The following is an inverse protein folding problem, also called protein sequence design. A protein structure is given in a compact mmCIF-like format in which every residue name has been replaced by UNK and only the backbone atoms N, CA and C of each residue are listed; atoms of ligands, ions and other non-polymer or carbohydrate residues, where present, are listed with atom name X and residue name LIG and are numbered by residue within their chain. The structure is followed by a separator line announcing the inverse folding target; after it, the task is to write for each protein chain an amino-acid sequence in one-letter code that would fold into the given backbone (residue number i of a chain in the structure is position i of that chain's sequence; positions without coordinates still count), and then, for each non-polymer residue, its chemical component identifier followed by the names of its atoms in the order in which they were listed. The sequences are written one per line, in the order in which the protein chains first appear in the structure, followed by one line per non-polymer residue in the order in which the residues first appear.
data_IF_587755350887
#
_entry.id   IF_587755350887
#
_cell.length_a   1.000
_cell.length_b   1.000
_cell.length_c   1.000
_cell.angle_alpha   90.00
_cell.angle_beta   90.00
_cell.angle_gamma   90.00
#
_symmetry.space_group_name_H-M   'P 1'
#
loop_
_entity.id
_entity.type
_entity.pdbx_description
1 polymer ?
#
# COMPACT_ATOMS: atom_id res chain seq x y z
N UNK A 1 -9.00 -18.09 38.06
CA UNK A 1 -10.96 -18.28 38.42
C UNK A 1 -11.15 -19.09 38.88
N UNK A 2 -11.16 -20.21 39.07
CA UNK A 2 -11.86 -21.19 40.26
C UNK A 2 -12.27 -21.00 41.24
N UNK A 3 -11.78 -20.00 41.86
CA UNK A 3 -11.50 -19.44 43.46
C UNK A 3 -11.87 -18.46 43.64
N UNK A 4 -12.11 -17.39 42.72
CA UNK A 4 -12.62 -16.16 42.96
C UNK A 4 -14.40 -15.70 42.69
N UNK A 5 -14.64 -15.00 43.52
CA UNK A 5 -16.19 -14.68 44.11
C UNK A 5 -16.44 -13.98 42.18
N UNK A 6 -17.71 -14.00 42.31
CA UNK A 6 -18.28 -13.43 41.13
C UNK A 6 -18.28 -12.12 40.91
N UNK A 7 -17.74 -11.31 41.60
CA UNK A 7 -17.83 -9.96 41.83
C UNK A 7 -16.11 -9.86 41.34
N UNK A 8 -15.36 -10.66 40.95
CA UNK A 8 -13.97 -10.27 40.58
C UNK A 8 -13.97 -10.65 39.00
N UNK A 9 -15.33 -10.94 38.40
CA UNK A 9 -15.17 -10.96 36.75
C UNK A 9 -16.29 -10.07 36.19
N UNK A 10 -17.00 -9.42 37.23
CA UNK A 10 -18.21 -9.27 36.91
C UNK A 10 -18.11 -7.58 37.33
N UNK A 11 -17.51 -7.10 38.47
CA UNK A 11 -17.16 -5.60 38.49
C UNK A 11 -16.09 -5.19 36.84
N UNK A 12 -15.01 -5.88 36.33
CA UNK A 12 -14.73 -5.69 35.02
C UNK A 12 -15.13 -5.36 34.29
N UNK A 13 -16.18 -6.58 34.28
CA UNK A 13 -16.83 -6.31 33.12
C UNK A 13 -17.90 -5.52 32.83
N UNK A 14 -18.29 -5.21 33.55
CA UNK A 14 -19.89 -3.93 33.84
C UNK A 14 -19.12 -2.34 33.94
N UNK A 15 -17.64 -2.36 34.82
CA UNK A 15 -16.86 -1.09 34.37
C UNK A 15 -16.05 -0.96 32.85
N UNK A 16 -16.14 -2.16 32.14
CA UNK A 16 -15.52 -2.16 30.92
C UNK A 16 -16.55 -1.46 29.64
N UNK A 17 -17.86 -2.62 30.03
CA UNK A 17 -18.55 -2.39 29.02
C UNK A 17 -19.69 -0.70 29.55
N UNK A 18 -18.87 0.06 30.84
CA UNK A 18 -19.33 1.14 31.26
C UNK A 18 -18.34 2.05 30.40
N UNK A 19 -17.36 1.81 30.32
CA UNK A 19 -16.36 2.69 29.81
C UNK A 19 -16.33 2.53 28.66
N UNK A 20 -16.86 1.36 27.87
CA UNK A 20 -16.72 1.13 26.01
C UNK A 20 -17.87 2.06 25.75
N UNK A 21 -19.10 1.96 26.15
CA UNK A 21 -20.09 3.16 26.04
C UNK A 21 -19.88 4.64 26.19
N UNK A 22 -18.74 4.96 27.25
CA UNK A 22 -18.72 6.34 27.18
C UNK A 22 -17.77 6.57 26.31
N UNK A 23 -16.81 5.92 25.98
CA UNK A 23 -15.45 6.23 25.07
C UNK A 23 -16.17 6.28 23.37
N UNK A 24 -16.98 5.14 23.38
CA UNK A 24 -18.09 5.75 21.89
C UNK A 24 -18.52 6.47 21.81
N UNK A 25 -19.26 7.41 23.29
CA UNK A 25 -20.12 8.06 22.93
C UNK A 25 -19.63 9.74 23.21
N UNK A 26 -18.00 9.71 23.47
CA UNK A 26 -16.73 10.56 23.46
C UNK A 26 -16.42 10.29 21.90
N UNK A 27 -16.34 9.58 21.15
CA UNK A 27 -15.72 9.87 19.95
C UNK A 27 -17.35 10.01 18.85
N UNK A 28 -18.05 9.67 19.14
CA UNK A 28 -19.04 10.47 18.09
C UNK A 28 -19.08 11.72 18.56
N UNK A 29 -19.39 12.34 20.09
CA UNK A 29 -19.38 14.10 20.15
C UNK A 29 -17.94 14.47 19.22
N UNK A 30 -16.84 13.57 19.32
CA UNK A 30 -15.81 14.06 18.79
C UNK A 30 -15.90 14.06 17.42
N UNK A 31 -16.52 13.30 16.62
CA UNK A 31 -16.56 13.06 15.25
C UNK A 31 -17.34 13.57 14.63
N UNK A 32 -16.52 14.69 13.18
CA UNK A 32 -18.07 15.69 12.82
C UNK A 32 -19.23 14.80 12.11
N UNK A 33 -18.83 13.84 12.09
CA UNK A 33 -19.68 12.83 11.52
C UNK A 33 -20.73 12.46 12.02
N UNK A 34 -20.67 12.16 13.60
CA UNK A 34 -21.71 11.92 14.87
C UNK A 34 -21.49 10.07 15.10
N UNK A 35 -21.04 9.55 13.93
CA UNK A 35 -20.67 8.52 14.21
C UNK A 35 -19.10 7.79 14.14
N UNK A 36 -18.95 6.70 14.86
CA UNK A 36 -18.10 5.84 15.10
C UNK A 36 -17.36 5.46 13.95
N UNK A 37 -16.24 5.56 13.09
CA UNK A 37 -15.81 5.55 11.79
C UNK A 37 -15.79 4.13 11.48
N UNK A 38 -14.92 3.15 12.71
CA UNK A 38 -15.17 1.77 12.14
C UNK A 38 -16.47 1.30 12.32
N UNK A 39 -17.48 1.71 12.11
CA UNK A 39 -18.40 1.15 12.08
C UNK A 39 -18.75 0.67 10.66
N UNK A 40 -17.15 1.27 9.88
CA UNK A 40 -17.10 1.33 8.43
C UNK A 40 -16.76 -0.31 7.67
N UNK A 41 -16.59 -1.13 9.34
CA UNK A 41 -16.25 -2.69 9.02
C UNK A 41 -17.20 -3.37 9.51
N UNK A 42 -18.14 -2.63 9.58
CA UNK A 42 -19.74 -3.45 9.91
C UNK A 42 -20.68 -3.26 9.37
N UNK A 43 -20.91 -2.37 8.09
CA UNK A 43 -21.89 -1.83 7.26
C UNK A 43 -22.35 -2.79 6.23
N UNK A 44 -22.39 -4.13 6.32
CA UNK A 44 -22.86 -4.97 6.00
C UNK A 44 -24.49 -5.60 6.96
N UNK A 45 -23.76 -5.06 7.88
CA UNK A 45 -25.02 -5.28 9.30
C UNK A 45 -26.03 -4.16 9.30
N UNK A 46 -25.31 -2.86 8.88
CA UNK A 46 -25.77 -1.57 9.12
C UNK A 46 -25.44 -0.60 9.41
N UNK A 47 -25.58 0.63 9.32
CA UNK A 47 -24.92 2.14 9.66
C UNK A 47 -25.06 2.31 11.11
N UNK A 48 -25.41 1.42 12.14
CA UNK A 48 -25.87 2.07 13.54
C UNK A 48 -25.70 0.55 14.48
N UNK A 49 -25.10 1.31 15.66
CA UNK A 49 -25.25 0.28 16.69
C UNK A 49 -26.46 -0.58 16.48
N UNK A 50 -27.56 -0.01 16.85
CA UNK A 50 -29.06 -0.82 16.66
C UNK A 50 -29.21 -1.64 15.55
N UNK A 51 -28.52 -1.37 14.66
CA UNK A 51 -28.74 -1.99 13.52
C UNK A 51 -27.96 -3.38 13.62
N UNK A 52 -26.44 -3.24 13.68
CA UNK A 52 -26.09 -4.00 14.02
C UNK A 52 -26.30 -5.06 15.06
N UNK A 53 -26.72 -4.51 15.90
CA UNK A 53 -27.24 -5.69 17.35
C UNK A 53 -28.26 -6.28 16.88
N UNK A 54 -29.40 -5.90 16.47
CA UNK A 54 -30.39 -6.47 15.99
C UNK A 54 -30.97 -7.35 14.57
N UNK A 55 -29.37 -6.79 13.61
CA UNK A 55 -28.81 -7.51 12.68
C UNK A 55 -29.23 -9.57 12.67
N UNK A 56 -28.27 -9.85 13.65
CA UNK A 56 -28.29 -11.72 13.69
C UNK A 56 -30.51 -12.34 14.06
N UNK A 57 -30.87 -10.92 14.67
CA UNK A 57 -31.85 -11.60 14.64
C UNK A 57 -32.98 -11.10 13.84
N UNK A 58 -32.65 -10.07 12.94
CA UNK A 58 -33.74 -9.95 11.85
C UNK A 58 -33.30 -10.88 10.63
N UNK A 59 -31.84 -11.03 9.99
CA UNK A 59 -31.32 -11.75 9.29
C UNK A 59 -30.16 -13.07 9.24
N UNK A 60 -30.77 -13.74 10.19
CA UNK A 60 -29.98 -14.73 10.75
C UNK A 60 -29.35 -15.62 10.25
N UNK A 61 -30.07 -15.90 8.92
CA UNK A 61 -29.61 -17.11 7.49
C UNK A 61 -28.04 -16.32 6.79
N UNK A 62 -28.28 -14.83 6.79
CA UNK A 62 -27.21 -13.77 6.33
C UNK A 62 -25.94 -13.05 7.04
N UNK A 63 -26.66 -13.50 8.60
CA UNK A 63 -25.78 -13.71 9.66
C UNK A 63 -24.82 -15.11 9.75
N UNK A 64 -25.36 -16.22 9.83
CA UNK A 64 -24.94 -17.23 9.66
C UNK A 64 -23.69 -17.54 8.80
N UNK A 65 -24.39 -17.17 7.38
CA UNK A 65 -23.57 -17.25 6.02
C UNK A 65 -22.49 -17.05 6.49
N UNK A 66 -22.22 -15.54 6.43
CA UNK A 66 -20.97 -14.91 7.14
C UNK A 66 -19.91 -15.64 8.00
N UNK A 67 -20.82 -15.49 9.18
CA UNK A 67 -20.22 -15.86 10.53
C UNK A 67 -19.46 -17.55 10.34
N UNK A 68 -20.20 -18.33 9.36
CA UNK A 68 -19.69 -19.90 9.13
C UNK A 68 -18.68 -19.73 7.81
N UNK A 69 -18.71 -18.23 7.12
CA UNK A 69 -17.64 -18.14 5.97
C UNK A 69 -16.17 -18.79 6.23
N UNK A 70 -15.58 -19.74 5.39
CA UNK A 70 -14.39 -20.22 5.47
C UNK A 70 -13.48 -19.26 5.82
N UNK A 71 -12.98 -18.09 5.16
CA UNK A 71 -12.30 -16.85 5.32
C UNK A 71 -12.19 -16.63 7.00
N UNK A 72 -13.23 -16.83 7.66
CA UNK A 72 -13.55 -16.07 9.11
C UNK A 72 -12.73 -17.52 10.28
N UNK A 73 -12.97 -18.71 9.37
CA UNK A 73 -12.16 -19.65 10.25
C UNK A 73 -10.79 -20.13 9.91
N UNK A 74 -10.28 -19.30 9.01
CA UNK A 74 -8.98 -19.55 8.52
C UNK A 74 -8.13 -18.37 9.05
N UNK A 75 -8.31 -17.28 9.69
CA UNK A 75 -8.00 -16.39 10.84
C UNK A 75 -8.12 -16.97 12.29
N UNK A 76 -8.99 -17.61 12.69
CA UNK A 76 -8.50 -18.39 13.94
C UNK A 76 -7.85 -19.53 13.77
N UNK A 77 -7.65 -20.28 12.84
CA UNK A 77 -6.61 -21.43 12.27
C UNK A 77 -5.40 -20.92 12.35
N UNK A 78 -5.31 -20.24 11.66
CA UNK A 78 -4.12 -19.35 11.60
C UNK A 78 -3.27 -18.97 12.92
N UNK A 79 -4.39 -18.75 13.41
CA UNK A 79 -3.40 -17.79 15.39
C UNK A 79 -3.37 -19.62 15.67
N UNK A 80 -4.05 -20.19 15.74
CA UNK A 80 -3.92 -21.16 16.49
C UNK A 80 -2.77 -22.57 16.21
N UNK A 81 -2.28 -22.41 15.05
CA UNK A 81 -1.36 -22.95 14.23
C UNK A 81 -0.29 -22.40 14.50
N UNK A 82 0.11 -20.81 14.74
CA UNK A 82 1.15 -20.43 15.40
C UNK A 82 1.49 -20.85 16.58
N UNK A 83 1.08 -21.45 17.45
CA UNK A 83 0.81 -22.18 18.90
C UNK A 83 0.48 -24.42 18.41
N UNK A 84 1.12 -24.40 17.32
CA UNK A 84 0.62 -25.53 16.63
C UNK A 84 -0.68 -26.34 17.35
N UNK A 85 -1.82 -25.67 17.27
CA UNK A 85 -3.19 -25.54 17.67
C UNK A 85 -3.25 -26.27 19.00
N UNK A 86 -1.88 -26.19 20.01
CA UNK A 86 -2.67 -26.27 21.45
C UNK A 86 -3.45 -25.36 21.97
N UNK A 87 -3.73 -24.28 21.72
CA UNK A 87 -4.84 -23.35 21.99
C UNK A 87 -6.32 -23.96 21.87
N UNK A 88 -6.28 -24.85 21.11
CA UNK A 88 -7.70 -25.64 20.48
C UNK A 88 -8.36 -26.62 21.78
N UNK A 89 -7.13 -27.27 22.79
CA UNK A 89 -6.86 -28.36 23.60
C UNK A 89 -7.19 -27.70 24.86
N UNK A 90 -7.16 -26.54 25.19
CA UNK A 90 -7.27 -25.80 26.36
C UNK A 90 -8.26 -24.72 26.27
N UNK A 91 -9.65 -24.51 25.48
CA UNK A 91 -10.65 -24.03 25.58
C UNK A 91 -10.93 -23.06 26.44
N UNK A 92 -11.39 -23.54 27.39
CA UNK A 92 -10.98 -22.65 28.66
C UNK A 92 -10.17 -21.42 28.93
N UNK A 93 -8.79 -21.58 28.41
CA UNK A 93 -7.78 -20.29 28.65
C UNK A 93 -7.95 -19.56 27.22
N UNK A 94 -8.79 -19.91 26.23
CA UNK A 94 -9.13 -19.55 24.90
C UNK A 94 -10.38 -18.60 24.81
N UNK A 95 -11.28 -18.88 25.69
CA UNK A 95 -12.85 -18.44 25.47
C UNK A 95 -12.70 -16.72 25.33
N UNK A 96 -11.58 -15.96 26.23
CA UNK A 96 -11.55 -15.12 25.88
C UNK A 96 -11.10 -14.37 24.46
N UNK A 97 -10.89 -15.41 23.77
CA UNK A 97 -10.56 -15.44 22.09
C UNK A 97 -11.60 -15.11 21.55
N UNK A 98 -12.84 -15.58 21.73
CA UNK A 98 -14.15 -15.95 21.30
C UNK A 98 -14.67 -14.50 20.85
N UNK A 99 -14.56 -13.60 21.85
CA UNK A 99 -14.82 -12.29 21.39
C UNK A 99 -14.19 -11.52 20.91
N UNK A 100 -12.79 -11.66 21.07
CA UNK A 100 -12.25 -11.24 19.56
C UNK A 100 -12.46 -11.38 18.28
N UNK A 101 -12.53 -12.80 18.34
CA UNK A 101 -12.79 -13.88 16.91
C UNK A 101 -14.39 -13.07 16.46
N UNK A 102 -15.35 -13.39 17.49
CA UNK A 102 -16.45 -12.46 16.94
C UNK A 102 -16.45 -11.14 16.51
N UNK A 103 -15.92 -10.14 17.08
CA UNK A 103 -15.17 -8.78 16.83
C UNK A 103 -14.52 -8.65 15.24
N UNK A 104 -13.67 -9.92 15.26
CA UNK A 104 -13.14 -9.60 13.56
C UNK A 104 -14.55 -10.56 12.50
N UNK A 105 -14.37 -11.60 12.79
CA UNK A 105 -15.40 -12.65 12.19
C UNK A 105 -16.32 -11.55 11.60
N UNK A 106 -17.18 -10.71 12.41
CA UNK A 106 -18.50 -10.15 11.70
C UNK A 106 -17.73 -8.76 11.34
N UNK A 107 -16.32 -8.24 11.01
CA UNK A 107 -16.05 -7.30 10.11
C UNK A 107 -15.95 -7.74 8.72
N UNK A 108 -16.52 -7.16 7.95
CA UNK A 108 -15.92 -6.93 6.39
C UNK A 108 -14.99 -6.93 5.90
N UNK A 109 -14.35 -6.73 7.12
CA UNK A 109 -12.36 -6.52 6.84
C UNK A 109 -12.40 -8.32 6.20
N UNK A 110 -11.16 -8.07 4.97
CA UNK A 110 -10.82 -9.41 4.94
C UNK A 110 -9.87 -10.14 5.86
N UNK A 111 -10.00 -11.30 6.74
CA UNK A 111 -9.27 -11.77 7.24
C UNK A 111 -7.74 -12.49 7.29
N UNK A 112 -7.24 -11.80 6.22
CA UNK A 112 -5.94 -11.70 5.75
C UNK A 112 -5.47 -9.84 6.04
N UNK A 113 -6.04 -9.02 6.08
CA UNK A 113 -5.84 -7.32 6.05
C UNK A 113 -5.64 -7.52 7.59
N UNK A 114 -6.69 -7.95 8.74
CA UNK A 114 -6.82 -8.25 10.34
C UNK A 114 -5.36 -8.52 10.75
N UNK A 115 -5.00 -9.98 9.93
CA UNK A 115 -3.88 -9.91 10.25
C UNK A 115 -2.36 -9.12 10.14
N UNK A 116 -2.84 -8.30 9.17
CA UNK A 116 -1.77 -7.24 8.61
C UNK A 116 -1.08 -6.57 9.65
N UNK A 117 -3.15 -5.79 10.29
CA UNK A 117 -2.89 -4.77 10.91
C UNK A 117 -2.48 -5.02 12.41
N UNK A 118 -2.05 -5.61 12.63
CA UNK A 118 -1.17 -6.10 14.36
C UNK A 118 -2.28 -6.15 15.24
N UNK A 119 -3.84 -6.46 14.36
CA UNK A 119 -5.14 -7.05 15.32
C UNK A 119 -4.95 -8.25 16.27
N UNK A 120 -3.73 -9.01 15.70
CA UNK A 120 -3.66 -9.85 16.41
C UNK A 120 -2.87 -10.45 17.81
N UNK A 121 -2.02 -8.90 18.16
CA UNK A 121 -1.29 -8.50 19.74
C UNK A 121 -2.50 -8.78 20.83
N UNK A 122 -3.83 -8.43 20.65
CA UNK A 122 -4.27 -8.95 21.92
C UNK A 122 -4.49 -10.36 22.12
N UNK A 123 -4.57 -11.46 21.19
CA UNK A 123 -4.54 -13.07 20.71
C UNK A 123 -3.74 -13.57 21.73
N UNK A 124 -2.37 -12.79 21.36
CA UNK A 124 -0.70 -13.49 21.75
C UNK A 124 -1.12 -13.82 23.47
N UNK A 125 -1.68 -13.14 24.76
CA UNK A 125 -1.53 -13.64 26.09
C UNK A 125 -2.56 -14.86 25.97
N UNK A 126 -3.15 -15.04 25.41
CA UNK A 126 -4.22 -16.06 25.75
C UNK A 126 -3.88 -17.56 24.96
N UNK A 127 -3.13 -17.27 23.37
CA UNK A 127 -2.70 -18.25 22.89
C UNK A 127 -1.69 -18.70 23.44
N UNK A 128 -0.51 -18.40 24.17
CA UNK A 128 0.52 -18.48 24.45
C UNK A 128 0.29 -19.33 25.90
N UNK A 129 -0.76 -18.25 26.95
CA UNK A 129 -0.81 -19.12 28.10
C UNK A 129 -1.69 -20.31 28.03
N UNK A 130 -2.56 -20.61 27.19
CA UNK A 130 -3.26 -21.62 26.90
C UNK A 130 -2.32 -22.66 26.45
N UNK A 131 -0.88 -22.49 25.42
CA UNK A 131 0.41 -23.55 25.29
C UNK A 131 0.43 -23.57 26.05
N UNK A 132 0.90 -22.79 27.36
CA UNK A 132 1.56 -23.12 28.28
C UNK A 132 1.55 -24.19 29.02
N UNK A 133 -0.21 -23.78 29.47
CA UNK A 133 -0.79 -24.64 30.40
C UNK A 133 -0.76 -26.54 29.66
N UNK A 134 -0.98 -26.25 28.50
CA UNK A 134 -0.83 -27.86 27.42
C UNK A 134 0.56 -28.10 27.65
N UNK A 135 1.79 -27.73 27.54
CA UNK A 135 3.20 -28.30 27.36
C UNK A 135 3.15 -28.82 29.10
N UNK A 136 2.78 -27.74 30.01
CA UNK A 136 2.47 -28.03 31.24
C UNK A 136 2.13 -29.48 31.67
N UNK A 137 0.53 -29.89 31.45
CA UNK A 137 0.17 -30.46 31.42
C UNK A 137 0.68 -32.01 30.64
N UNK A 138 1.15 -31.90 29.46
CA UNK A 138 1.82 -33.24 28.89
C UNK A 138 3.10 -33.26 29.25
N UNK A 139 4.06 -32.88 30.29
CA UNK A 139 4.94 -32.59 30.89
C UNK A 139 4.94 -33.78 32.14
N UNK A 140 3.42 -32.79 33.15
CA UNK A 140 3.06 -33.41 34.17
C UNK A 140 2.03 -34.97 34.05
N UNK A 141 1.53 -35.56 32.51
CA UNK A 141 1.35 -36.61 32.41
C UNK A 141 -0.18 -36.15 32.54
N UNK A 142 -0.35 -35.56 32.58
CA UNK A 142 -2.55 -35.03 33.03
C UNK A 142 -2.69 -35.11 31.63
N UNK A 143 -2.20 -34.56 31.02
CA UNK A 143 -2.90 -34.35 29.16
C UNK A 143 -3.33 -35.17 28.90
N UNK A 144 -1.67 -36.39 28.90
CA UNK A 144 -1.76 -37.68 28.50
C UNK A 144 -2.13 -38.95 29.01
N UNK A 145 -3.04 -38.68 30.28
CA UNK A 145 -4.14 -40.19 30.96
C UNK A 145 -5.40 -40.08 29.74
N UNK A 146 -5.65 -39.24 29.08
CA UNK A 146 -6.80 -39.30 28.04
C UNK A 146 -6.13 -39.82 26.74
N UNK A 147 -5.17 -39.90 25.92
CA UNK A 147 -4.55 -40.77 25.20
C UNK A 147 -3.56 -41.65 25.13
N UNK A 148 -3.24 -42.13 24.23
CA UNK A 148 -2.57 -43.37 24.13
C UNK A 148 -0.99 -43.24 24.14
N UNK A 149 0.03 -43.48 25.16
CA UNK A 149 0.99 -43.81 25.12
C UNK A 149 1.71 -43.48 23.96
N UNK A 150 1.42 -44.01 23.00
CA UNK A 150 2.16 -44.33 21.58
C UNK A 150 2.05 -42.75 20.86
N UNK A 151 0.94 -42.36 20.95
CA UNK A 151 0.04 -41.03 20.34
C UNK A 151 1.10 -39.95 20.82
N UNK A 152 1.32 -39.29 22.06
CA UNK A 152 1.41 -38.55 23.17
C UNK A 152 2.96 -38.15 22.17
N UNK A 153 3.96 -38.26 22.31
CA UNK A 153 5.45 -37.96 21.65
C UNK A 153 5.37 -37.11 20.38
N UNK A 154 4.86 -37.98 19.39
CA UNK A 154 4.26 -37.41 18.13
C UNK A 154 3.81 -36.00 17.85
N UNK A 155 2.58 -36.46 19.10
CA UNK A 155 1.66 -34.76 19.16
C UNK A 155 2.28 -34.02 19.87
N UNK A 156 3.15 -33.99 20.78
CA UNK A 156 4.03 -32.91 21.35
C UNK A 156 4.63 -31.91 20.38
N UNK A 157 5.63 -33.29 19.20
CA UNK A 157 6.38 -32.87 18.69
C UNK A 157 5.58 -31.67 17.65
N UNK A 158 4.42 -32.17 16.99
CA UNK A 158 3.87 -32.00 15.94
C UNK A 158 3.29 -30.43 16.83
N UNK A 159 2.62 -30.14 17.93
CA UNK A 159 1.75 -29.29 18.70
C UNK A 159 3.38 -28.34 18.82
N UNK A 160 4.51 -28.77 19.00
CA UNK A 160 5.39 -27.47 19.92
C UNK A 160 6.85 -27.09 18.51
N UNK A 161 6.99 -28.16 17.88
CA UNK A 161 7.76 -27.73 16.50
C UNK A 161 6.89 -27.84 14.69
N UNK A 162 6.72 -28.38 14.90
CA UNK A 162 5.59 -28.34 13.65
C UNK A 162 5.09 -27.51 13.26
N UNK A 163 3.68 -27.09 13.87
CA UNK A 163 3.35 -26.49 13.95
C UNK A 163 3.66 -25.43 13.57
N UNK A 164 4.06 -24.42 14.78
CA UNK A 164 4.90 -23.48 14.87
C UNK A 164 6.26 -23.32 13.27
N UNK A 165 6.90 -24.09 13.21
CA UNK A 165 7.85 -23.96 12.23
C UNK A 165 7.11 -23.73 10.65
N UNK A 166 5.60 -24.46 10.73
CA UNK A 166 5.13 -24.49 9.18
C UNK A 166 4.35 -23.18 9.34
N UNK A 167 3.89 -22.67 10.30
CA UNK A 167 3.41 -21.52 10.05
C UNK A 167 3.91 -20.25 9.77
N UNK A 168 5.74 -20.81 10.65
CA UNK A 168 6.91 -19.23 10.25
C UNK A 168 7.05 -19.25 8.78
N UNK A 169 7.07 -20.45 8.16
CA UNK A 169 7.42 -21.08 6.74
C UNK A 169 6.35 -20.08 5.66
N UNK A 170 4.89 -20.52 6.02
CA UNK A 170 3.73 -20.26 5.33
C UNK A 170 3.00 -18.69 5.51
N UNK A 171 3.43 -18.35 6.76
CA UNK A 171 3.00 -17.22 7.06
C UNK A 171 3.37 -16.38 8.21
N UNK A 172 5.32 -16.60 8.36
CA UNK A 172 5.94 -16.03 8.72
C UNK A 172 6.54 -15.10 8.04
N UNK A 173 7.79 -14.16 8.71
CA UNK A 173 8.72 -13.56 7.64
C UNK A 173 9.59 -14.39 6.80
N UNK A 174 10.15 -15.71 7.41
CA UNK A 174 11.02 -16.16 7.19
C UNK A 174 10.80 -16.52 5.46
N UNK A 175 11.53 -15.78 4.83
CA UNK A 175 12.04 -15.86 3.27
C UNK A 175 12.45 -17.51 3.37
N UNK A 176 11.55 -18.44 2.10
CA UNK A 176 12.32 -18.99 1.83
C UNK A 176 13.03 -18.02 0.14
N UNK A 177 14.05 -17.83 -0.13
CA UNK A 177 14.82 -16.86 -1.04
C UNK A 177 14.11 -16.66 -2.44
N UNK A 178 13.14 -16.86 -2.78
CA UNK A 178 12.92 -17.48 -4.14
C UNK A 178 12.15 -16.46 -4.73
N UNK A 179 11.72 -15.28 -4.36
CA UNK A 179 10.71 -14.80 -4.93
C UNK A 179 10.58 -12.59 -5.17
N UNK A 180 11.88 -13.11 -4.25
CA UNK A 180 12.31 -11.31 -3.90
C UNK A 180 12.53 -10.66 -4.92
N UNK A 181 12.59 -10.60 -6.18
CA UNK A 181 13.28 -10.15 -7.91
C UNK A 181 11.62 -10.05 -8.37
N UNK A 182 10.47 -9.61 -7.34
CA UNK A 182 9.47 -9.68 -8.29
C UNK A 182 9.62 -7.81 -8.98
N UNK A 183 9.79 -7.39 -9.64
CA UNK A 183 10.76 -6.47 -10.86
C UNK A 183 9.91 -4.80 -10.31
N UNK A 184 9.26 -4.82 -9.14
CA UNK A 184 8.71 -3.22 -8.62
C UNK A 184 9.89 -2.94 -8.73
N UNK A 185 9.86 -1.53 -10.02
CA UNK A 185 11.09 -0.25 -9.56
C UNK A 185 10.64 0.50 -8.71
N UNK A 186 11.36 0.18 -7.49
CA UNK A 186 11.39 1.07 -6.14
C UNK A 186 12.22 2.40 -6.35
N UNK A 187 11.90 3.45 -6.03
CA UNK A 187 13.50 4.08 -6.40
C UNK A 187 14.12 3.94 -5.81
N UNK A 188 15.73 4.15 -6.54
CA UNK A 188 16.74 3.78 -5.61
C UNK A 188 17.09 3.79 -4.12
N UNK A 189 17.53 3.34 -3.38
CA UNK A 189 17.67 3.79 -1.95
C UNK A 189 18.44 5.18 -1.93
N UNK A 190 19.63 5.41 -2.62
CA UNK A 190 20.59 6.46 -3.06
C UNK A 190 19.49 7.34 -2.94
N UNK A 191 18.79 7.77 -3.80
CA UNK A 191 17.92 8.63 -4.48
C UNK A 191 16.84 8.91 -3.20
N UNK A 192 16.23 7.82 -2.94
CA UNK A 192 15.88 8.34 -1.28
C UNK A 192 16.24 8.54 -0.17
N UNK A 193 17.90 8.10 0.16
CA UNK A 193 18.27 8.94 0.86
C UNK A 193 19.12 9.99 1.08
N UNK A 194 19.33 10.80 -0.96
CA UNK A 194 19.82 11.99 -0.84
C UNK A 194 18.48 13.20 -0.34
N UNK A 195 17.52 12.50 -0.94
CA UNK A 195 16.15 13.43 -0.96
C UNK A 195 15.81 13.68 0.84
N UNK A 196 16.18 12.60 1.73
CA UNK A 196 15.89 12.71 3.01
C UNK A 196 17.06 13.34 3.50
N UNK A 197 17.90 13.70 3.05
CA UNK A 197 18.82 14.30 3.92
C UNK A 197 18.66 15.90 3.86
N UNK A 198 18.08 16.22 2.70
CA UNK A 198 17.56 17.83 2.38
C UNK A 198 16.45 18.21 3.01
N UNK A 199 15.60 17.45 3.64
CA UNK A 199 14.69 17.50 4.91
C UNK A 199 15.02 17.87 6.09
N UNK A 200 14.86 19.33 6.51
CA UNK A 200 15.25 19.00 8.04
C UNK A 200 14.45 18.68 9.29
N UNK A 201 14.58 18.36 10.22
CA UNK A 201 13.68 18.19 11.10
C UNK A 201 12.40 18.68 11.53
N UNK A 202 12.37 20.05 11.33
CA UNK A 202 11.71 21.00 11.56
C UNK A 202 10.52 21.16 10.46
N UNK A 203 10.97 20.47 9.31
CA UNK A 203 10.64 20.61 7.92
C UNK A 203 9.07 20.21 8.02
N UNK A 204 7.81 20.97 7.52
CA UNK A 204 6.73 19.92 7.31
C UNK A 204 6.22 19.72 6.54
N UNK A 205 6.19 18.00 6.23
CA UNK A 205 6.34 17.76 4.68
C UNK A 205 5.19 16.70 4.55
N UNK A 206 4.49 16.85 3.41
CA UNK A 206 3.75 15.84 2.94
C UNK A 206 4.70 14.59 1.66
N UNK A 207 4.56 13.52 1.81
CA UNK A 207 5.05 12.53 1.57
C UNK A 207 4.02 11.27 1.22
N UNK A 208 4.31 10.17 0.10
CA UNK A 208 4.08 8.97 0.05
C UNK A 208 4.62 7.95 1.01
N UNK A 209 3.89 6.78 0.80
CA UNK A 209 4.16 5.84 1.61
C UNK A 209 5.58 5.49 2.22
N UNK A 210 6.07 5.28 1.17
CA UNK A 210 7.31 4.77 1.58
C UNK A 210 8.25 5.55 2.04
N UNK A 211 8.01 6.84 1.96
CA UNK A 211 9.05 7.44 2.84
C UNK A 211 8.23 8.24 4.14
N UNK A 212 7.08 7.78 4.17
CA UNK A 212 6.50 7.96 5.32
C UNK A 212 7.17 7.88 6.72
N UNK A 213 7.84 6.50 7.04
CA UNK A 213 8.48 5.61 8.30
C UNK A 213 9.72 6.51 7.96
N UNK A 214 10.67 6.91 7.07
CA UNK A 214 11.92 7.44 7.74
C UNK A 214 11.62 9.00 8.12
N UNK A 215 10.36 9.28 7.68
CA UNK A 215 10.12 10.73 8.43
C UNK A 215 9.24 10.97 9.60
N UNK A 216 8.71 10.07 10.16
CA UNK A 216 7.65 10.05 11.39
C UNK A 216 8.06 10.32 12.25
N UNK A 217 9.46 10.61 12.83
CA UNK A 217 10.03 11.64 13.64
C UNK A 217 9.19 13.07 13.82
N UNK A 218 8.83 13.64 12.90
CA UNK A 218 8.50 15.12 12.23
C UNK A 218 6.84 15.47 13.60
N UNK A 219 6.89 16.99 13.50
CA UNK A 219 5.59 17.20 14.72
C UNK A 219 4.59 17.15 13.11
N UNK A 220 5.12 17.64 11.85
CA UNK A 220 3.93 17.76 10.57
C UNK A 220 4.33 16.89 9.73
N UNK A 221 4.38 15.79 9.59
CA UNK A 221 4.05 14.45 8.73
C UNK A 221 2.87 14.38 8.13
N UNK A 222 2.41 14.94 6.64
CA UNK A 222 1.35 14.61 6.44
C UNK A 222 1.39 13.10 5.48
N UNK A 223 0.48 12.53 5.06
CA UNK A 223 0.34 11.46 4.03
C UNK A 223 -0.43 12.38 3.04
N UNK A 224 0.05 12.10 1.39
CA UNK A 224 -0.02 12.51 0.13
C UNK A 224 -1.34 11.81 -0.43
N UNK A 225 -1.55 10.35 0.29
CA UNK A 225 -2.66 9.80 0.30
C UNK A 225 -4.16 10.29 0.19
N UNK A 226 -4.16 10.97 1.36
CA UNK A 226 -5.46 11.60 1.53
C UNK A 226 -5.73 13.24 0.68
N UNK A 227 -4.93 13.79 0.30
CA UNK A 227 -4.81 14.54 -0.69
C UNK A 227 -5.58 14.22 -2.13
N UNK A 228 -4.37 13.17 -2.37
CA UNK A 228 -5.01 12.44 -3.55
C UNK A 228 -6.69 11.79 -3.77
N UNK A 229 -7.10 11.06 -2.59
CA UNK A 229 -8.46 10.82 -2.28
C UNK A 229 -9.20 11.97 -1.80
N UNK A 230 -8.85 12.83 -1.52
CA UNK A 230 -9.55 14.02 -1.41
C UNK A 230 -10.57 14.66 0.26
N UNK A 231 -10.71 13.49 0.61
CA UNK A 231 -11.17 13.18 1.99
C UNK A 231 -10.59 12.33 2.70
N UNK A 232 -11.07 12.94 4.14
CA UNK A 232 -10.44 12.15 5.40
C UNK A 232 -10.68 10.36 5.34
N UNK A 233 -9.85 9.85 6.03
CA UNK A 233 -9.71 8.20 5.80
C UNK A 233 -11.11 7.96 6.72
N UNK A 234 -12.38 6.90 5.55
CA UNK A 234 -13.93 6.80 6.14
C UNK A 234 -14.24 7.48 5.92
N UNK A 235 -14.51 9.12 5.74
CA UNK A 235 -14.97 10.30 6.00
C UNK A 235 -16.03 10.90 4.28
N UNK A 236 -16.72 11.55 4.30
CA UNK A 236 -17.27 12.18 3.53
C UNK A 236 -16.61 13.61 3.79
N UNK A 237 -15.89 13.93 4.69
CA UNK A 237 -15.42 15.21 4.89
C UNK A 237 -13.94 15.67 4.37
N UNK A 238 -14.16 16.46 3.25
CA UNK A 238 -13.24 16.67 2.43
C UNK A 238 -11.70 17.07 3.22
N UNK A 239 -11.07 16.42 2.85
CA UNK A 239 -9.56 16.74 3.44
C UNK A 239 -8.90 17.66 3.02
N UNK A 240 -8.68 18.59 4.03
CA UNK A 240 -7.50 19.63 4.29
C UNK A 240 -6.50 19.67 4.49
N UNK A 241 -5.12 19.94 4.04
CA UNK A 241 -3.63 19.81 4.18
C UNK A 241 -3.57 20.89 5.20
N UNK A 242 -3.15 20.53 6.48
CA UNK A 242 -3.31 21.42 7.70
C UNK A 242 -2.01 22.16 7.44
N UNK A 243 -1.86 23.32 7.97
CA UNK A 243 -0.33 24.33 8.24
C UNK A 243 0.27 23.87 9.28
N UNK A 244 1.76 24.23 9.76
CA UNK A 244 2.47 24.49 8.18
C UNK A 244 2.98 23.53 7.09
N UNK A 245 2.45 23.90 5.98
CA UNK A 245 3.32 23.00 4.97
C UNK A 245 4.15 23.91 4.41
N UNK A 246 5.37 23.01 4.05
CA UNK A 246 6.52 24.09 3.40
C UNK A 246 7.35 22.88 2.35
N UNK A 247 6.82 21.53 2.13
CA UNK A 247 7.95 20.81 1.47
C UNK A 247 7.04 19.41 1.33
N UNK A 248 7.03 19.11 -0.44
CA UNK A 248 5.98 18.15 -0.99
C UNK A 248 7.13 17.31 -1.40
N UNK A 249 7.35 15.59 -1.16
CA UNK A 249 8.04 14.76 -1.52
C UNK A 249 7.18 13.51 -1.77
N UNK A 250 7.36 13.58 -3.48
CA UNK A 250 6.61 12.55 -4.22
C UNK A 250 7.50 11.72 -4.63
N UNK A 251 7.49 10.36 -4.25
CA UNK A 251 7.89 9.15 -5.20
C UNK A 251 6.97 8.76 -6.25
N UNK A 252 7.13 9.38 -7.52
CA UNK A 252 6.05 8.87 -8.75
C UNK A 252 6.27 7.73 -9.07
N UNK A 253 7.23 6.57 -8.76
CA UNK A 253 7.00 5.33 -8.92
C UNK A 253 6.50 4.78 -7.85
N UNK A 254 6.35 4.94 -6.48
CA UNK A 254 5.36 4.69 -5.95
C UNK A 254 4.15 5.12 -5.96
N UNK A 255 3.94 6.57 -6.72
CA UNK A 255 2.38 6.86 -6.88
C UNK A 255 1.43 6.23 -8.39
N UNK A 256 2.47 5.35 -9.55
CA UNK A 256 1.80 4.35 -10.09
C UNK A 256 1.25 3.39 -9.35
N UNK A 257 0.92 3.39 -8.28
CA UNK A 257 -0.13 2.07 -6.81
C UNK A 257 -0.91 3.13 -7.03
N UNK A 258 -1.15 4.65 -6.55
CA UNK A 258 -2.47 5.40 -6.22
C UNK A 258 -3.20 5.17 -7.55
N UNK A 259 -2.68 5.27 -8.59
CA UNK A 259 -3.82 5.20 -9.83
C UNK A 259 -4.26 3.72 -9.81
N UNK A 260 -4.01 2.59 -9.53
CA UNK A 260 -5.25 1.76 -9.32
C UNK A 260 -5.56 1.71 -7.70
N UNK A 261 -5.40 2.42 -6.66
CA UNK A 261 -6.26 2.62 -5.89
C UNK A 261 -7.45 3.41 -5.80
N UNK A 262 -7.00 4.26 -6.56
CA UNK A 262 -7.65 5.39 -6.37
C UNK A 262 -8.21 6.76 -8.11
N UNK A 263 -7.81 5.20 -8.89
CA UNK A 263 -8.36 5.51 -10.20
C UNK A 263 -9.63 6.36 -10.51
N UNK A 264 -10.87 6.29 -9.57
CA UNK A 264 -12.36 6.72 -9.67
C UNK A 264 -12.47 7.16 -8.72
N UNK A 265 -11.24 8.40 -8.06
CA UNK A 265 -11.90 8.79 -6.87
C UNK A 265 -11.88 10.49 -7.29
N UNK A 266 -13.12 10.37 -7.72
CA UNK A 266 -13.38 11.90 -7.84
C UNK A 266 -14.33 12.37 -6.64
N UNK A 267 -13.49 13.59 -6.26
CA UNK A 267 -13.95 14.34 -4.66
C UNK A 267 -14.19 15.33 -5.04
N UNK A 268 -15.69 16.14 -4.56
CA UNK A 268 -16.16 17.22 -5.28
C UNK A 268 -15.82 18.20 -6.94
N UNK A 269 -15.71 16.86 -7.84
CA UNK A 269 -15.56 17.25 -9.19
C UNK A 269 -14.32 17.16 -9.40
N UNK A 270 -13.04 16.84 -8.58
CA UNK A 270 -11.98 17.15 -8.49
C UNK A 270 -11.37 15.42 -8.52
N UNK A 271 -10.21 15.52 -9.71
CA UNK A 271 -9.32 14.35 -9.70
C UNK A 271 -8.18 14.50 -8.40
N UNK A 272 -7.43 13.72 -8.20
CA UNK A 272 -6.59 13.35 -7.72
C UNK A 272 -4.97 14.04 -7.80
N UNK A 273 -4.88 14.40 -9.26
CA UNK A 273 -3.69 15.55 -10.00
C UNK A 273 -4.37 17.05 -10.17
N UNK A 274 -5.60 16.84 -10.11
CA UNK A 274 -6.04 18.67 -9.93
C UNK A 274 -6.01 18.82 -8.42
N UNK A 275 -6.01 18.15 -7.36
CA UNK A 275 -5.97 18.77 -6.43
C UNK A 275 -4.69 19.03 -5.82
N UNK A 276 -3.93 18.19 -6.43
CA UNK A 276 -2.39 18.49 -6.33
C UNK A 276 -1.78 19.82 -7.10
N UNK A 277 -2.11 20.15 -8.45
CA UNK A 277 -2.35 21.32 -8.89
C UNK A 277 -2.71 22.18 -8.54
N UNK A 278 -3.69 22.50 -7.40
CA UNK A 278 -4.73 23.30 -6.59
C UNK A 278 -3.07 23.82 -5.07
N UNK A 279 -2.96 22.52 -5.21
CA UNK A 279 -2.19 22.66 -3.68
C UNK A 279 -0.54 23.67 -3.66
N UNK A 280 0.05 22.91 -4.77
CA UNK A 280 1.12 23.50 -5.23
C UNK A 280 0.94 24.74 -5.76
N UNK A 281 0.00 25.36 -6.51
CA UNK A 281 -0.36 26.89 -6.81
C UNK A 281 -0.62 27.70 -5.29
N UNK A 282 -1.68 26.97 -4.81
CA UNK A 282 -2.47 27.80 -3.58
C UNK A 282 -0.98 27.76 -2.04
N UNK A 283 -0.40 27.08 -2.39
CA UNK A 283 0.82 27.12 -1.25
C UNK A 283 2.43 27.62 -1.91
N UNK A 284 2.48 28.10 -2.99
CA UNK A 284 3.25 28.34 -3.58
C UNK A 284 4.84 27.96 -3.53
N UNK A 285 4.32 26.00 -4.11
CA UNK A 285 5.25 25.38 -3.82
C UNK A 285 5.54 25.19 -5.30
N UNK A 286 7.10 25.04 -5.83
CA UNK A 286 7.72 25.12 -7.12
C UNK A 286 8.49 23.59 -7.01
N UNK A 287 8.48 23.30 -8.90
CA UNK A 287 9.85 21.89 -8.28
C UNK A 287 10.68 22.51 -7.88
N UNK A 288 11.39 22.04 -7.08
CA UNK A 288 12.95 22.00 -6.44
C UNK A 288 13.86 20.93 -7.04
N UNK A 289 13.18 19.83 -7.28
CA UNK A 289 13.81 18.75 -7.32
C UNK A 289 14.00 17.94 -8.36
N UNK A 290 13.78 17.31 -9.78
CA UNK A 290 13.32 16.08 -10.21
C UNK A 290 14.31 15.21 -10.36
N UNK A 291 14.42 13.79 -9.75
CA UNK A 291 15.43 12.68 -9.72
C UNK A 291 14.89 11.64 -9.66
N UNK A 292 15.18 11.34 -11.16
CA UNK A 292 14.44 9.89 -11.48
C UNK A 292 12.53 9.57 -11.38
N UNK A 293 12.16 8.93 -10.24
CA UNK A 293 10.95 9.06 -10.36
C UNK A 293 9.91 9.86 -9.05
N UNK A 294 11.46 10.75 -8.27
CA UNK A 294 11.02 11.55 -7.40
C UNK A 294 11.00 12.85 -7.54
N UNK A 295 10.39 13.40 -7.01
CA UNK A 295 10.43 15.24 -6.69
C UNK A 295 9.63 15.68 -5.90
N UNK A 296 10.91 16.91 -5.75
CA UNK A 296 10.92 17.53 -4.52
C UNK A 296 9.78 19.01 -4.71
N UNK A 297 9.16 19.62 -3.86
CA UNK A 297 8.47 20.63 -4.40
C UNK A 297 8.61 21.60 -3.00
N UNK A 298 8.71 22.92 -3.05
CA UNK A 298 9.56 24.00 -1.99
C UNK A 298 8.87 25.12 -2.22
N UNK A 299 9.31 25.98 -1.43
CA UNK A 299 8.92 27.29 -1.74
C UNK A 299 10.47 27.58 -2.38
N UNK A 300 11.24 27.07 -2.28
CA UNK A 300 12.56 27.79 -2.82
C UNK A 300 12.80 27.10 -3.89
N UNK A 301 11.77 26.29 -4.32
CA UNK A 301 12.04 25.69 -5.74
C UNK A 301 12.18 26.60 -7.39
N UNK A 302 13.43 26.17 -7.59
CA UNK A 302 13.35 26.69 -9.09
C UNK A 302 13.82 25.59 -10.62
N UNK A 303 13.67 24.64 -10.10
CA UNK A 303 14.05 23.50 -10.83
C UNK A 303 13.13 23.69 -12.76
N UNK A 304 13.65 24.04 -13.71
CA UNK A 304 12.94 24.61 -14.87
C UNK A 304 12.28 23.46 -15.44
N UNK A 305 12.50 22.14 -14.64
CA UNK A 305 12.06 20.88 -15.29
C UNK A 305 10.30 20.97 -15.05
N UNK A 306 9.97 20.49 -16.60
CA UNK A 306 8.46 20.25 -16.54
C UNK A 306 8.21 18.15 -17.23
N UNK A 307 8.28 17.85 -16.35
CA UNK A 307 7.75 16.34 -17.02
C UNK A 307 6.62 16.10 -18.06
N UNK A 308 5.36 16.87 -18.06
CA UNK A 308 4.48 16.86 -18.90
C UNK A 308 4.57 18.45 -18.82
N UNK A 309 4.23 18.74 -20.17
CA UNK A 309 3.25 19.60 -21.10
C UNK A 309 2.94 19.77 -22.20
N UNK A 310 2.09 20.66 -22.41
CA UNK A 310 1.25 20.59 -23.80
C UNK A 310 1.85 21.41 -24.74
N UNK A 311 2.13 20.66 -25.71
CA UNK A 311 2.92 21.33 -27.22
C UNK A 311 1.65 21.40 -28.08
N UNK A 312 2.31 22.29 -29.43
CA UNK A 312 1.09 22.80 -30.29
C UNK A 312 1.40 21.64 -31.23
N UNK A 313 0.10 21.21 -31.64
CA UNK A 313 -0.16 20.05 -32.58
C UNK A 313 1.28 19.61 -33.83
N UNK A 314 1.86 18.89 -33.63
CA UNK A 314 2.66 18.13 -34.30
C UNK A 314 2.04 17.14 -35.78
N UNK A 315 2.75 16.73 -36.63
CA UNK A 315 2.20 16.16 -37.62
C UNK A 315 1.81 14.81 -36.78
N UNK A 316 1.10 14.31 -37.08
CA UNK A 316 0.78 12.73 -36.10
C UNK A 316 1.54 11.43 -36.98
N UNK A 317 2.50 11.08 -35.95
CA UNK A 317 3.27 10.03 -37.05
C UNK A 317 2.29 8.57 -36.32
N UNK A 318 2.85 7.20 -35.82
CA UNK A 318 2.47 6.19 -35.82
C UNK A 318 1.66 6.24 -34.85
N UNK A 319 0.33 5.29 -34.64
CA UNK A 319 -0.84 5.19 -33.62
C UNK A 319 -0.45 3.87 -32.62
N UNK A 320 -0.95 4.06 -31.45
CA UNK A 320 -0.62 3.08 -30.27
C UNK A 320 -1.85 3.35 -29.71
N UNK A 321 -3.34 2.50 -30.19
CA UNK A 321 -4.43 2.66 -29.55
C UNK A 321 -4.79 4.17 -29.14
N UNK A 322 -5.00 4.86 -28.27
CA UNK A 322 -6.09 5.89 -27.93
C UNK A 322 -4.73 7.49 -28.26
N UNK A 323 -3.68 7.04 -28.82
CA UNK A 323 -2.35 8.14 -28.72
C UNK A 323 -1.99 7.86 -30.15
N UNK A 324 -1.37 9.14 -30.55
CA UNK A 324 0.01 8.87 -31.69
C UNK A 324 1.29 9.75 -31.36
N UNK A 325 2.19 9.26 -31.78
CA UNK A 325 3.46 10.04 -31.31
C UNK A 325 3.19 11.45 -32.72
N UNK A 326 3.84 11.86 -31.99
CA UNK A 326 3.98 13.47 -33.30
C UNK A 326 5.05 13.87 -33.03
N UNK A 327 6.36 13.48 -32.27
CA UNK A 327 7.79 14.33 -32.42
C UNK A 327 8.66 12.68 -32.53
N UNK A 328 9.97 12.52 -33.22
CA UNK A 328 10.52 11.86 -32.99
C UNK A 328 11.32 11.46 -31.58
N UNK A 329 10.97 10.37 -30.69
CA UNK A 329 11.54 10.08 -30.02
C UNK A 329 13.20 10.75 -29.76
N UNK A 330 13.33 11.91 -28.30
CA UNK A 330 14.49 12.27 -28.17
C UNK A 330 15.50 11.92 -26.86
N UNK A 331 16.69 11.49 -26.93
CA UNK A 331 17.56 11.27 -25.93
C UNK A 331 18.12 12.51 -25.67
N UNK A 332 18.71 13.03 -24.66
CA UNK A 332 19.50 14.16 -24.14
C UNK A 332 20.57 13.50 -23.45
N UNK A 333 21.41 13.18 -23.37
CA UNK A 333 23.12 13.16 -22.90
C UNK A 333 23.38 13.79 -21.48
N UNK A 334 23.73 13.81 -20.87
CA UNK A 334 23.22 13.82 -19.49
C UNK A 334 23.12 15.52 -18.48
N UNK A 335 22.23 15.49 -18.14
CA UNK A 335 21.66 16.46 -17.56
C UNK A 335 22.26 17.44 -16.66
N UNK A 336 23.12 16.30 -16.12
CA UNK A 336 23.80 17.52 -14.92
C UNK A 336 24.87 16.33 -14.40
N UNK A 337 26.36 17.00 -13.66
CA UNK A 337 27.32 16.11 -13.51
C UNK A 337 26.98 15.92 -11.89
N UNK A 338 26.42 14.84 -11.48
CA UNK A 338 26.55 14.46 -9.80
C UNK A 338 27.79 14.19 -9.30
N UNK A 339 27.94 15.73 -8.30
CA UNK A 339 28.97 15.05 -7.15
C UNK A 339 28.63 14.66 -5.88
N UNK A 340 27.46 13.71 -5.98
CA UNK A 340 26.98 13.30 -5.40
C UNK A 340 27.27 12.07 -5.04
N UNK A 341 28.37 11.05 -4.21
CA UNK A 341 28.61 9.82 -4.29
C UNK A 341 27.53 8.90 -4.17
N UNK A 342 27.65 7.98 -5.30
CA UNK A 342 26.46 6.81 -5.40
C UNK A 342 25.32 7.01 -6.34
N UNK A 343 25.24 8.13 -7.17
CA UNK A 343 24.36 8.65 -8.14
C UNK A 343 24.27 7.77 -9.33
N UNK A 344 23.69 7.35 -10.14
CA UNK A 344 23.74 6.96 -11.33
C UNK A 344 23.40 7.73 -12.51
N UNK A 345 24.00 7.74 -13.74
CA UNK A 345 23.71 8.46 -14.41
C UNK A 345 22.52 8.87 -15.10
N UNK A 346 21.97 9.98 -14.90
CA UNK A 346 20.69 9.92 -15.78
C UNK A 346 20.65 10.52 -16.70
N UNK A 347 19.90 10.10 -17.63
CA UNK A 347 19.16 9.82 -19.16
C UNK A 347 17.84 10.76 -19.01
N UNK A 348 17.78 11.52 -19.60
CA UNK A 348 16.59 12.27 -20.54
C UNK A 348 16.18 11.87 -21.59
N UNK A 349 15.18 11.10 -21.13
CA UNK A 349 13.82 10.64 -22.70
C UNK A 349 12.55 11.74 -22.76
N UNK A 350 12.74 12.17 -23.52
CA UNK A 350 11.57 12.99 -24.15
C UNK A 350 10.47 12.22 -25.27
N UNK A 351 9.38 12.61 -25.15
CA UNK A 351 8.52 11.64 -26.58
C UNK A 351 7.51 12.68 -26.29
N UNK A 352 6.54 13.19 -27.66
CA UNK A 352 5.79 13.61 -27.65
C UNK A 352 4.28 12.82 -28.52
N UNK A 353 3.03 12.99 -27.50
CA UNK A 353 2.12 12.46 -27.94
C UNK A 353 1.13 13.18 -28.57
N UNK A 354 0.13 12.35 -29.60
CA UNK A 354 -1.42 13.46 -29.91
C UNK A 354 -2.48 12.24 -29.46
N UNK A 355 -3.48 12.84 -28.43
CA UNK A 355 -4.12 12.32 -28.32
C UNK A 355 -5.15 11.94 -28.72
N UNK A 356 -6.23 10.98 -29.49
CA UNK A 356 -6.91 11.01 -30.62
C UNK A 356 -8.60 10.58 -29.68
N UNK A 357 -8.59 9.87 -28.64
CA UNK A 357 -9.50 9.48 -28.00
C UNK A 357 -8.86 9.55 -26.31
N UNK A 358 -10.05 10.00 -25.20
CA UNK A 358 -9.35 9.99 -24.02
C UNK A 358 -9.61 8.79 -23.73
N UNK A 359 -7.78 9.11 -22.84
CA UNK A 359 -7.17 8.08 -22.00
C UNK A 359 -8.42 7.79 -20.44
N UNK A 360 -8.93 6.33 -20.57
CA UNK A 360 -9.50 6.06 -19.35
C UNK A 360 -8.92 5.19 -18.47
N UNK A 361 -7.83 4.65 -18.93
CA UNK A 361 -7.06 3.74 -18.22
C UNK A 361 -5.54 4.25 -17.83
N UNK A 362 -4.83 3.94 -16.66
CA UNK A 362 -3.49 4.24 -17.20
C UNK A 362 -2.68 3.69 -17.81
N UNK A 363 -1.92 4.67 -18.49
CA UNK A 363 -0.76 4.18 -18.97
C UNK A 363 0.24 4.06 -18.60
N UNK A 364 1.74 3.43 -18.64
CA UNK A 364 2.93 3.65 -18.79
C UNK A 364 3.84 3.26 -19.89
N UNK A 365 4.86 3.52 -19.57
CA UNK A 365 5.95 3.81 -20.66
C UNK A 365 7.61 2.52 -19.81
N UNK A 366 7.37 1.10 -20.18
CA UNK A 366 8.32 0.22 -19.81
C UNK A 366 9.71 0.50 -20.72
N UNK A 367 10.97 1.07 -20.25
CA UNK A 367 12.08 1.59 -20.78
C UNK A 367 12.86 0.61 -20.74
N UNK A 368 13.82 -0.32 -21.42
CA UNK A 368 14.82 -1.07 -21.60
C UNK A 368 16.01 -0.50 -22.39
N UNK A 369 16.99 -1.22 -21.98
CA UNK A 369 18.43 -1.02 -22.52
C UNK A 369 18.73 -1.84 -22.65
N UNK A 370 18.98 -2.22 -24.00
CA UNK A 370 19.47 -3.55 -24.79
C UNK A 370 20.94 -3.37 -25.37
N UNK A 371 21.72 -4.14 -24.90
CA UNK A 371 23.26 -4.47 -25.36
C UNK A 371 23.12 -5.81 -26.18
N UNK A 372 23.15 -5.41 -28.40
CA UNK A 372 22.51 -6.58 -28.61
C UNK A 372 21.38 -7.41 -28.96
N UNK A 373 21.16 -8.30 -28.04
CA UNK A 373 19.59 -9.04 -27.93
C UNK A 373 19.33 -9.24 -26.64
N UNK A 374 20.22 -8.89 -25.52
CA UNK A 374 20.36 -8.62 -24.01
C UNK A 374 19.96 -7.31 -23.95
N UNK A 375 18.78 -7.57 -22.81
CA UNK A 375 17.88 -6.44 -21.98
C UNK A 375 18.54 -6.60 -20.92
N UNK A 376 19.95 -5.14 -20.62
CA UNK A 376 20.78 -5.44 -19.45
C UNK A 376 20.10 -3.90 -18.19
N UNK A 377 19.02 -3.68 -18.59
CA UNK A 377 18.27 -2.96 -17.18
C UNK A 377 17.26 -2.49 -18.14
N UNK A 378 16.18 -2.40 -17.28
CA UNK A 378 14.42 -1.67 -17.34
C UNK A 378 14.12 -0.87 -16.22
N UNK A 379 12.75 -0.45 -16.93
CA UNK A 379 12.55 0.64 -16.18
C UNK A 379 11.16 1.25 -16.38
N UNK A 380 9.99 1.00 -15.43
CA UNK A 380 8.69 1.28 -15.67
C UNK A 380 8.06 2.94 -15.57
N UNK A 381 7.37 3.19 -15.91
CA UNK A 381 7.37 5.30 -15.30
C UNK A 381 5.86 5.34 -16.30
N UNK A 382 4.52 6.13 -15.31
CA UNK A 382 3.52 6.53 -15.56
C UNK A 382 3.60 7.35 -17.14
N UNK A 383 2.76 7.33 -17.52
CA UNK A 383 3.02 8.52 -18.75
C UNK A 383 1.91 9.59 -18.10
N UNK A 384 2.56 10.65 -18.76
CA UNK A 384 2.15 11.77 -17.75
C UNK A 384 2.71 11.55 -16.48
N UNK A 385 3.95 12.57 -16.13
CA UNK A 385 3.98 12.74 -14.99
C UNK A 385 3.68 13.88 -14.00
N UNK A 386 3.83 13.99 -12.54
CA UNK A 386 3.33 15.47 -11.95
C UNK A 386 1.67 15.48 -12.16
N UNK A 387 1.48 16.80 -12.51
CA UNK A 387 -0.18 17.84 -12.43
C UNK A 387 -0.83 16.61 -13.55
N UNK A 388 -0.31 15.87 -14.29
CA UNK A 388 -1.06 16.07 -15.89
C UNK A 388 -0.57 14.50 -16.10
N UNK A 389 -1.52 13.39 -15.54
CA UNK A 389 -1.30 12.47 -15.69
C UNK A 389 -1.86 12.10 -17.43
N UNK A 390 -1.88 10.87 -18.18
CA UNK A 390 -2.39 11.03 -19.78
C UNK A 390 -4.10 10.32 -19.30
N UNK A 391 -4.42 10.12 -18.62
CA UNK A 391 -5.80 10.12 -18.07
C UNK A 391 -6.70 11.61 -18.58
N UNK A 392 -5.84 12.84 -17.91
CA UNK A 392 -6.39 13.68 -17.80
C UNK A 392 -6.62 14.80 -19.05
N UNK A 393 -5.50 14.02 -20.01
CA UNK A 393 -5.70 14.90 -21.64
C UNK A 393 -6.74 14.47 -22.35
N UNK A 394 -7.05 15.71 -22.47
CA UNK A 394 -8.13 16.08 -23.31
C UNK A 394 -7.91 15.17 -24.92
N UNK A 395 -9.02 14.85 -25.76
CA UNK A 395 -9.07 14.24 -27.32
C UNK A 395 -8.38 15.90 -28.28
N UNK A 396 -7.79 15.91 -29.35
CA UNK A 396 -7.02 16.59 -30.11
C UNK A 396 -6.09 17.35 -29.16
N UNK A 397 -5.61 17.15 -28.45
CA UNK A 397 -4.55 17.82 -27.43
C UNK A 397 -3.11 16.89 -27.86
N UNK A 398 -2.20 17.76 -27.74
CA UNK A 398 -0.90 16.93 -27.99
C UNK A 398 0.61 17.70 -26.47
N UNK A 399 0.96 16.48 -26.26
CA UNK A 399 1.37 16.52 -24.83
C UNK A 399 2.79 15.77 -25.55
N UNK A 400 4.03 16.66 -24.40
CA UNK A 400 5.61 16.19 -24.05
C UNK A 400 5.83 15.60 -23.00
N UNK A 401 6.07 14.37 -22.70
CA UNK A 401 6.33 13.84 -21.78
C UNK A 401 7.72 13.62 -21.78
N UNK A 402 8.34 13.98 -20.57
CA UNK A 402 10.05 14.05 -20.11
C UNK A 402 10.59 12.89 -18.94
N UNK A 403 11.05 11.80 -18.87
CA UNK A 403 11.63 11.04 -18.35
C UNK A 403 13.27 11.06 -18.05
N UNK A 404 13.48 11.52 -16.54
CA UNK A 404 14.82 11.69 -15.95
C UNK A 404 15.10 9.86 -15.89
N UNK A 405 15.54 9.08 -16.69
CA UNK A 405 16.02 8.05 -16.21
C UNK A 405 17.52 7.60 -15.57
N UNK A 406 17.50 6.95 -14.16
CA UNK A 406 18.40 6.54 -13.65
C UNK A 406 19.15 5.29 -13.85
N UNK A 407 19.87 5.40 -14.40
CA UNK A 407 20.54 4.35 -15.27
C UNK A 407 22.29 3.74 -14.36
N UNK A 408 22.12 3.16 -13.95
CA UNK A 408 23.50 2.22 -13.46
C UNK A 408 24.89 2.49 -13.63
N UNK A 409 25.62 2.97 -13.30
CA UNK A 409 27.25 3.23 -13.85
C UNK A 409 27.85 1.93 -14.56
N UNK A 410 27.51 1.08 -13.90
CA UNK A 410 28.19 -0.20 -14.35
C UNK A 410 27.92 -0.44 -15.56
N UNK A 411 26.72 0.40 -16.23
CA UNK A 411 26.47 0.35 -17.69
C UNK A 411 27.50 0.96 -18.75
N UNK A 412 28.20 0.35 -19.77
CA UNK A 412 28.95 0.90 -20.58
C UNK A 412 28.72 0.62 -22.28
N UNK A 413 29.27 1.30 -23.08
CA UNK A 413 29.16 1.40 -24.36
C UNK A 413 27.87 1.36 -25.26
N UNK A 414 27.63 1.24 -26.31
CA UNK A 414 26.30 1.50 -27.17
C UNK A 414 25.31 0.65 -26.89
N UNK A 415 24.46 1.41 -25.89
CA UNK A 415 22.98 0.29 -25.70
C UNK A 415 21.94 1.36 -26.89
N UNK A 416 21.26 0.24 -27.04
CA UNK A 416 19.62 1.17 -27.40
C UNK A 416 18.94 0.77 -26.38
N UNK A 417 18.11 2.24 -26.26
CA UNK A 417 16.94 2.35 -25.70
C UNK A 417 15.44 2.60 -26.54
N UNK A 418 14.75 1.63 -26.10
CA UNK A 418 13.31 1.86 -26.22
C UNK A 418 12.59 1.60 -24.79
N UNK A 419 11.45 2.01 -25.49
CA UNK A 419 10.27 2.23 -24.52
C UNK A 419 8.91 1.46 -25.11
N UNK A 420 8.45 0.50 -24.32
CA UNK A 420 7.02 -0.15 -24.76
C UNK A 420 6.22 0.85 -23.74
N UNK A 421 5.01 0.83 -24.77
CA UNK A 421 3.84 2.12 -24.30
C UNK A 421 2.59 0.89 -23.75
N UNK A 422 2.57 0.37 -22.64
CA UNK A 422 1.59 -0.63 -22.01
C UNK A 422 0.59 0.09 -21.27
N UNK A 423 -0.51 -0.39 -21.36
CA UNK A 423 -1.88 -0.22 -20.85
C UNK A 423 -1.90 -1.27 -19.79
N UNK A 424 -1.80 -1.00 -18.35
CA UNK A 424 -1.49 -2.15 -17.13
C UNK A 424 -2.78 -1.37 -16.46
N UNK A 425 -3.31 -2.61 -16.43
CA UNK A 425 -5.05 -3.22 -15.66
C UNK A 425 -3.79 -4.10 -14.23
N UNK A 426 -4.18 -3.13 -12.83
CA UNK A 426 -3.75 -3.80 -11.79
C UNK A 426 -4.69 -3.20 -10.88
N UNK A 427 -4.24 -4.79 -9.69
CA UNK A 427 -5.16 -4.16 -8.70
C UNK A 427 -4.23 -4.09 -7.54
N UNK A 428 -4.98 -3.99 -6.19
CA UNK A 428 -3.61 -3.78 -4.85
C UNK A 428 -4.42 -5.51 -4.21
N UNK A 429 -2.95 -6.42 -4.46
CA UNK A 429 -3.46 -7.09 -3.61
C UNK A 429 -2.56 -7.50 -2.90
N UNK A 430 -2.24 -8.38 -1.65
CA UNK A 430 -1.83 -8.69 -0.81
C UNK A 430 -0.34 -9.46 -1.49
N UNK A 431 0.67 -9.03 -1.51
CA UNK A 431 1.44 -9.61 -1.53
C UNK A 431 2.18 -10.98 -1.19
N UNK A 432 2.80 -12.15 -1.23
CA UNK A 432 3.27 -13.06 0.04
C UNK A 432 4.53 -12.67 1.00
N UNK A 433 4.58 -11.11 0.96
CA UNK A 433 5.02 -10.21 2.14
C UNK A 433 4.23 -9.93 3.39
N UNK A 434 2.91 -10.18 3.18
CA UNK A 434 1.80 -9.50 3.34
C UNK A 434 1.56 -8.19 3.87
N UNK A 435 2.67 -7.37 2.55
CA UNK A 435 2.60 -5.67 2.23
C UNK A 435 1.48 -5.78 1.03
N UNK A 436 1.02 -4.77 1.03
CA UNK A 436 -0.39 -4.43 0.25
C UNK A 436 0.70 -4.01 -1.07
N UNK A 437 0.90 -4.80 -2.36
CA UNK A 437 1.53 -4.33 -3.62
C UNK A 437 0.85 -4.16 -4.54
N UNK A 438 0.77 -3.24 -5.54
CA UNK A 438 -0.39 -3.61 -7.03
C UNK A 438 0.96 -4.82 -7.61
N UNK A 439 -0.43 -5.54 -7.81
CA UNK A 439 -0.82 -6.78 -8.85
C UNK A 439 -1.00 -6.28 -9.98
N UNK A 440 -0.24 -6.14 -11.26
CA UNK A 440 -0.58 -6.06 -12.26
C UNK A 440 -1.17 -7.56 -12.61
N UNK A 441 -2.19 -7.89 -13.09
CA UNK A 441 -2.81 -8.62 -13.44
C UNK A 441 -2.86 -8.89 -15.10
N UNK A 442 -3.32 -8.04 -15.87
CA UNK A 442 -3.15 -7.81 -17.08
C UNK A 442 -2.38 -6.71 -17.60
N UNK A 443 -1.57 -6.66 -18.84
CA UNK A 443 -0.01 -5.92 -19.18
C UNK A 443 -0.50 -6.41 -20.72
N UNK A 444 -1.01 -5.40 -21.53
CA UNK A 444 -1.63 -4.78 -22.80
C UNK A 444 -0.44 -3.77 -23.44
N UNK A 445 0.37 -4.64 -23.89
CA UNK A 445 1.60 -3.96 -25.29
C UNK A 445 0.70 -3.15 -26.26
N UNK A 446 0.93 -1.85 -26.24
CA UNK A 446 0.52 -1.32 -26.95
C UNK A 446 1.16 -1.08 -27.92
N UNK A 447 2.75 -1.34 -28.17
CA UNK A 447 3.62 -0.84 -29.14
C UNK A 447 4.43 -0.62 -28.58
N UNK A 448 6.04 -0.83 -29.21
CA UNK A 448 7.20 0.12 -28.90
C UNK A 448 7.48 1.37 -29.67
N UNK A 449 8.22 2.24 -29.00
CA UNK A 449 8.52 3.52 -29.37
C UNK A 449 10.21 3.27 -29.32
N UNK A 450 11.37 3.75 -30.16
CA UNK A 450 12.19 3.29 -30.22
C UNK A 450 13.31 5.27 -30.15
N UNK A 451 14.08 4.98 -29.15
CA UNK A 451 14.48 5.97 -29.14
C UNK A 451 16.40 6.26 -29.72
N UNK A 452 16.69 5.43 -30.51
CA UNK A 452 18.07 5.27 -30.58
C UNK A 452 19.11 4.62 -29.79
N UNK A 453 20.24 4.82 -30.40
CA UNK A 453 21.23 4.17 -29.65
C UNK A 453 21.78 5.62 -28.33
N UNK A 454 21.87 4.78 -27.00
CA UNK A 454 22.42 6.14 -26.24
C UNK A 454 24.35 5.48 -26.16
N UNK A 455 25.02 6.32 -25.97
CA UNK A 455 26.36 5.99 -25.76
C UNK A 455 26.37 6.07 -24.44
N UNK A 456 26.94 5.06 -23.24
CA UNK A 456 27.27 5.17 -22.15
C UNK A 456 28.71 4.96 -21.70
#
# INVERSE_FOLDING_TARGET
LDRRSTRWWLWPLVIGLGWFLAAQKMIDLANPQGHYKYLAFYQWMGTSFSSIATFPVRHPLIFLSHALAVNNWQLLFGFALGFGLAPLFRLRYTLPLVFLWIQLCLSGAQPRAILWLHYVIPYLPFLAWSTLVLVRDIRDGCFLRKFDPTWTKPLGMILCVIGPLYTQLLYGPAELPWHSVSGASVSPASILNHALTEIKPDDAVMTTFNLLNPLANREHLYSFNYLYLGRRQYSLIPYRVPEPLTMIVIDWQHLEDFQFLYRDSLFQGKTGPERLADLLQQRHLNLAEWNDGLAVYSRSGNDPYQPTEKITRPAPGPTFGNLSLVQAPSISHPVLPTSVPGWQRQVEAAVGWQVHQRVTKPLSLRFTLAQGSRIVWESTRVLGQGTEPATEWQPNESWLTRYRLAVPDTLHGSLQLTAHLLQLDGVYQENRWRGFSPVIQSTKDLGVVNFGRLQL
#
